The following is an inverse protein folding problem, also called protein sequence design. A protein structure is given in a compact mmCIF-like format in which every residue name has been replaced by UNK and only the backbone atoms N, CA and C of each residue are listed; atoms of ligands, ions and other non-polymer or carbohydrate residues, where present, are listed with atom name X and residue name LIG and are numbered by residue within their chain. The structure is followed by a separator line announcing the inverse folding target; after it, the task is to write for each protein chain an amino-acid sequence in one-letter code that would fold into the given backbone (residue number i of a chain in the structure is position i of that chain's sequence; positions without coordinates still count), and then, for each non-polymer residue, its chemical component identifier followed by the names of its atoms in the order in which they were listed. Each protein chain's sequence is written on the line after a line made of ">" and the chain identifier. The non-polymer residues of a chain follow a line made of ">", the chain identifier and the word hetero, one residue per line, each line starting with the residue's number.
data_IF_552611628290
#
_entry.id   IF_552611628290
#
_cell.length_a   1.000
_cell.length_b   1.000
_cell.length_c   1.000
_cell.angle_alpha   90.00
_cell.angle_beta   90.00
_cell.angle_gamma   90.00
#
_symmetry.space_group_name_H-M   'P 1'
#
loop_
_entity.id
_entity.type
_entity.pdbx_description
1 polymer ?
#
# COMPACT_ATOMS: atom_id res chain seq x y z
N UNK A 1 28.60 -7.53 3.84
CA UNK A 1 27.22 -7.12 4.23
C UNK A 1 27.02 -6.15 5.48
N UNK A 2 26.56 -5.12 5.79
CA UNK A 2 26.70 -4.50 6.99
C UNK A 2 26.10 -4.97 7.96
N UNK A 3 26.18 -5.02 9.21
CA UNK A 3 25.66 -5.26 10.62
C UNK A 3 23.93 -5.09 10.44
N UNK A 4 23.83 -3.96 10.36
CA UNK A 4 22.14 -3.21 9.99
C UNK A 4 21.51 -4.55 9.11
N UNK A 5 22.03 -4.59 7.35
CA UNK A 5 21.65 -5.74 6.60
C UNK A 5 21.66 -7.19 6.94
N UNK A 6 22.55 -7.42 8.07
CA UNK A 6 22.23 -8.82 9.15
C UNK A 6 20.90 -8.98 9.65
N UNK A 7 21.07 -7.97 10.02
CA UNK A 7 19.88 -7.58 11.51
C UNK A 7 18.64 -7.61 10.48
N UNK A 8 18.17 -7.11 9.34
CA UNK A 8 17.21 -7.51 8.60
C UNK A 8 17.06 -8.05 8.05
N UNK A 9 18.07 -8.72 7.53
CA UNK A 9 17.91 -10.46 6.77
C UNK A 9 17.10 -11.40 8.23
N UNK A 10 18.07 -11.26 9.05
CA UNK A 10 17.64 -12.24 10.13
C UNK A 10 16.02 -12.07 10.36
N UNK A 11 15.39 -10.65 10.34
CA UNK A 11 14.00 -10.31 10.80
C UNK A 11 13.50 -10.63 9.68
N UNK A 12 13.39 -10.52 8.39
CA UNK A 12 12.98 -11.44 7.38
C UNK A 12 12.50 -12.89 7.55
N UNK A 13 14.02 -13.37 7.86
CA UNK A 13 13.51 -14.80 8.21
C UNK A 13 12.77 -15.55 8.92
N UNK A 14 12.74 -14.78 10.37
CA UNK A 14 11.86 -14.86 11.16
C UNK A 14 10.40 -14.39 10.68
N UNK A 15 9.97 -13.38 10.41
CA UNK A 15 8.77 -13.28 9.76
C UNK A 15 8.14 -14.29 8.50
N UNK A 16 9.00 -14.98 7.97
CA UNK A 16 8.78 -15.41 7.10
C UNK A 16 8.82 -16.77 7.82
N UNK A 17 9.38 -17.34 8.99
CA UNK A 17 9.30 -18.16 9.74
C UNK A 17 8.09 -18.01 10.72
N UNK A 18 7.66 -17.44 11.28
CA UNK A 18 6.47 -17.47 12.29
C UNK A 18 5.06 -17.38 11.12
N UNK A 19 5.20 -16.50 9.74
CA UNK A 19 4.06 -16.68 8.95
C UNK A 19 4.02 -18.06 7.92
N UNK A 20 4.72 -19.12 8.30
CA UNK A 20 4.77 -20.19 8.40
C UNK A 20 3.87 -21.54 9.29
N UNK A 21 3.71 -20.89 10.45
CA UNK A 21 3.25 -21.66 11.38
C UNK A 21 1.94 -21.56 11.29
N UNK A 22 1.06 -22.72 11.47
CA UNK A 22 -0.30 -22.92 11.48
C UNK A 22 -1.25 -22.17 12.22
N UNK A 23 -2.39 -21.30 11.92
CA UNK A 23 -3.13 -20.74 13.18
C UNK A 23 -2.08 -19.62 13.14
N UNK A 24 -0.99 -18.71 12.66
CA UNK A 24 -0.69 -17.35 12.57
C UNK A 24 -0.83 -16.81 10.79
N UNK A 25 -1.84 -15.86 11.72
CA UNK A 25 -2.10 -14.78 10.27
C UNK A 25 -1.90 -13.37 10.35
N UNK A 26 -2.08 -12.70 9.29
CA UNK A 26 -1.44 -11.36 9.35
C UNK A 26 -2.24 -10.67 10.41
N UNK A 27 -3.27 -10.77 11.33
CA UNK A 27 -3.56 -9.96 12.50
C UNK A 27 -2.97 -10.57 13.64
N UNK A 28 -2.42 -11.72 13.67
CA UNK A 28 -1.22 -11.73 14.56
C UNK A 28 0.03 -11.19 14.29
N UNK A 29 0.41 -11.14 13.28
CA UNK A 29 1.65 -10.75 13.14
C UNK A 29 2.21 -9.08 13.11
N UNK A 30 0.70 -8.53 12.95
CA UNK A 30 0.31 -7.38 13.03
C UNK A 30 0.33 -6.70 14.24
N UNK A 31 -0.29 -7.47 15.19
CA UNK A 31 -0.51 -6.92 16.56
C UNK A 31 0.97 -7.17 16.92
N UNK A 32 1.96 -7.99 16.86
CA UNK A 32 2.93 -8.05 17.73
C UNK A 32 3.67 -7.16 16.95
N UNK A 33 4.19 -6.65 15.74
CA UNK A 33 4.76 -5.62 15.14
C UNK A 33 4.21 -4.51 15.51
N UNK A 34 2.83 -3.63 15.72
CA UNK A 34 2.41 -2.56 16.26
C UNK A 34 2.67 -2.25 17.69
N UNK A 35 3.20 -3.32 19.16
CA UNK A 35 4.26 -3.92 19.70
C UNK A 35 5.72 -3.56 20.05
N UNK A 36 6.14 -3.21 18.74
CA UNK A 36 7.14 -3.22 18.81
C UNK A 36 7.88 -4.53 18.85
N UNK A 37 7.09 -5.27 19.05
CA UNK A 37 8.44 -6.85 19.26
C UNK A 37 8.98 -7.18 18.17
N UNK A 38 10.28 -7.57 18.00
CA UNK A 38 10.95 -7.62 16.75
C UNK A 38 10.48 -9.31 16.86
N UNK A 39 10.26 -9.85 15.19
CA UNK A 39 10.09 -11.18 14.83
C UNK A 39 10.77 -12.19 15.22
N UNK A 40 12.15 -11.69 15.05
CA UNK A 40 13.62 -12.54 15.31
C UNK A 40 13.65 -12.80 17.28
N UNK A 41 13.16 -11.73 17.94
CA UNK A 41 13.44 -11.59 19.29
C UNK A 41 12.81 -12.71 19.47
N UNK A 42 11.16 -12.70 19.38
CA UNK A 42 10.26 -14.38 19.79
C UNK A 42 10.75 -15.06 19.29
N UNK A 43 11.54 -15.53 18.52
CA UNK A 43 12.01 -16.59 18.00
C UNK A 43 13.32 -17.25 19.02
N UNK A 44 13.83 -16.42 19.65
CA UNK A 44 14.99 -16.37 20.27
C UNK A 44 14.64 -17.10 21.66
N UNK A 45 13.11 -16.63 22.09
CA UNK A 45 12.74 -16.69 23.42
C UNK A 45 13.09 -18.22 24.04
N UNK A 46 13.34 -18.55 25.22
CA UNK A 46 13.91 -19.76 25.69
C UNK A 46 12.15 -20.51 26.52
N UNK A 47 11.08 -19.48 26.84
CA UNK A 47 9.85 -19.78 26.98
C UNK A 47 9.07 -20.13 25.72
N UNK A 48 8.55 -21.72 25.88
CA UNK A 48 7.66 -21.94 24.54
C UNK A 48 6.27 -21.69 24.39
N UNK A 49 5.81 -21.79 26.38
CA UNK A 49 4.55 -21.38 26.53
C UNK A 49 4.37 -19.73 26.44
N UNK A 50 5.29 -19.12 26.22
CA UNK A 50 5.09 -17.16 26.35
C UNK A 50 5.69 -17.20 24.46
N UNK A 51 5.87 -17.91 23.87
CA UNK A 51 5.89 -17.87 22.17
C UNK A 51 4.19 -18.56 22.05
N UNK A 52 3.86 -19.77 22.34
CA UNK A 52 2.80 -19.75 21.78
C UNK A 52 1.49 -18.81 22.44
N UNK A 53 1.60 -18.59 23.37
CA UNK A 53 0.90 -17.65 24.04
C UNK A 53 0.93 -16.40 22.99
N UNK A 54 2.08 -15.92 22.56
CA UNK A 54 2.32 -14.52 21.44
C UNK A 54 1.81 -14.73 20.18
N UNK A 55 1.80 -15.75 20.17
CA UNK A 55 1.28 -16.20 18.68
C UNK A 55 0.09 -16.67 18.37
N UNK A 56 -0.89 -17.08 19.63
CA UNK A 56 -2.23 -17.46 19.68
C UNK A 56 -2.12 -18.92 19.48
N UNK A 57 -1.12 -19.93 19.31
CA UNK A 57 -1.15 -21.02 18.82
C UNK A 57 -1.00 -21.74 19.52
N UNK A 58 -1.53 -23.48 19.76
CA UNK A 58 -1.33 -24.47 20.43
C UNK A 58 -0.03 -25.39 19.93
N UNK A 59 1.41 -25.25 20.70
CA UNK A 59 2.70 -25.68 20.19
C UNK A 59 2.14 -27.54 20.80
N UNK A 60 2.83 -28.39 19.65
CA UNK A 60 2.83 -29.88 19.80
C UNK A 60 3.54 -30.09 21.24
N UNK A 61 2.73 -30.95 22.06
CA UNK A 61 3.05 -31.37 23.25
C UNK A 61 4.60 -31.62 23.52
N UNK A 62 5.07 -32.42 22.66
CA UNK A 62 6.45 -32.99 22.79
C UNK A 62 7.32 -31.86 22.79
N UNK A 63 7.21 -30.56 22.33
CA UNK A 63 7.80 -28.89 22.21
C UNK A 63 8.01 -29.17 24.07
N UNK A 64 7.62 -29.43 24.69
CA UNK A 64 7.69 -29.29 26.15
C UNK A 64 8.31 -30.16 26.95
N UNK A 65 8.86 -31.32 26.85
CA UNK A 65 9.42 -32.33 27.09
C UNK A 65 11.08 -31.89 27.37
N UNK A 66 11.52 -31.14 27.21
CA UNK A 66 12.88 -30.61 26.95
C UNK A 66 13.13 -29.41 26.41
N UNK A 67 14.68 -28.96 26.94
CA UNK A 67 15.16 -28.03 26.45
C UNK A 67 16.11 -28.05 24.49
N UNK A 68 15.88 -29.41 24.62
CA UNK A 68 16.52 -29.75 22.99
C UNK A 68 15.52 -30.21 22.05
N UNK A 69 14.56 -30.59 22.81
CA UNK A 69 12.98 -30.47 21.47
C UNK A 69 12.83 -28.87 21.61
N UNK A 70 12.56 -27.77 22.04
CA UNK A 70 12.18 -27.00 22.10
C UNK A 70 13.51 -26.00 20.99
N UNK A 71 14.58 -26.22 21.36
CA UNK A 71 15.59 -25.94 20.43
C UNK A 71 15.94 -26.41 18.78
N UNK A 72 15.53 -27.42 18.51
CA UNK A 72 15.20 -28.73 17.69
C UNK A 72 13.65 -27.48 16.89
N UNK A 73 13.00 -27.48 17.53
CA UNK A 73 11.73 -26.94 16.80
C UNK A 73 12.02 -25.31 16.35
N UNK A 74 13.11 -25.01 16.82
CA UNK A 74 13.33 -22.76 16.59
C UNK A 74 14.29 -23.53 15.49
N UNK A 75 14.86 -24.26 15.86
CA UNK A 75 16.02 -24.57 14.31
C UNK A 75 14.97 -24.80 13.06
N UNK A 76 14.27 -25.87 12.99
CA UNK A 76 13.55 -26.43 11.66
C UNK A 76 12.55 -25.03 11.49
N UNK A 77 11.99 -24.47 12.54
CA UNK A 77 11.45 -22.67 12.24
C UNK A 77 12.29 -22.22 11.12
N UNK A 78 13.08 -21.71 11.85
CA UNK A 78 14.24 -20.80 11.03
C UNK A 78 14.73 -21.54 9.82
N UNK A 79 15.05 -22.81 9.48
CA UNK A 79 15.37 -23.39 8.47
C UNK A 79 14.32 -23.10 7.30
N UNK A 80 12.86 -23.44 7.89
CA UNK A 80 11.34 -23.15 6.94
C UNK A 80 11.68 -21.78 6.33
N UNK A 81 12.00 -20.49 7.26
CA UNK A 81 11.95 -19.37 6.94
C UNK A 81 12.82 -18.90 5.89
N UNK A 82 14.17 -19.49 6.26
CA UNK A 82 15.14 -19.49 5.08
C UNK A 82 14.92 -19.67 3.76
N UNK A 83 14.15 -20.55 3.95
CA UNK A 83 14.23 -21.88 2.46
C UNK A 83 12.83 -20.36 1.87
N UNK A 84 12.04 -20.17 2.46
CA UNK A 84 10.82 -18.86 1.96
C UNK A 84 11.74 -17.74 1.61
N UNK A 85 12.32 -17.35 2.40
CA UNK A 85 12.70 -15.65 2.33
C UNK A 85 13.65 -16.19 0.81
N UNK A 86 14.78 -17.53 0.55
CA UNK A 86 15.49 -17.47 -0.83
C UNK A 86 14.69 -17.68 -1.78
N UNK A 87 13.49 -18.42 -1.93
CA UNK A 87 12.60 -18.58 -3.10
C UNK A 87 12.08 -16.89 -3.35
N UNK A 88 11.40 -16.07 -2.28
CA UNK A 88 11.15 -15.10 -3.32
C UNK A 88 12.07 -13.79 -2.87
N UNK A 89 13.35 -14.00 -2.66
CA UNK A 89 14.54 -13.34 -3.18
C UNK A 89 14.98 -13.61 -4.73
N UNK A 90 14.58 -14.80 -4.93
CA UNK A 90 14.89 -15.38 -6.37
C UNK A 90 13.80 -14.51 -7.57
N UNK A 91 13.08 -14.11 -7.32
CA UNK A 91 11.97 -13.11 -8.07
C UNK A 91 12.05 -11.66 -7.63
N UNK A 92 12.84 -11.04 -6.85
CA UNK A 92 13.05 -10.24 -6.28
C UNK A 92 12.48 -9.45 -5.14
N UNK A 93 11.78 -10.12 -4.29
CA UNK A 93 10.24 -10.00 -3.70
C UNK A 93 11.49 -9.51 -2.61
N UNK A 94 11.28 -8.35 -2.12
CA UNK A 94 11.52 -7.87 -0.49
C UNK A 94 10.77 -7.73 0.75
N UNK A 95 10.85 -7.91 1.57
CA UNK A 95 9.98 -7.41 2.73
C UNK A 95 10.66 -6.10 3.39
N UNK A 96 10.05 -5.18 3.31
CA UNK A 96 10.56 -3.74 4.15
C UNK A 96 9.71 -3.85 5.07
N UNK A 97 10.45 -3.49 6.74
CA UNK A 97 9.77 -3.32 8.04
C UNK A 97 9.34 -1.88 8.34
N UNK A 98 8.45 -1.61 8.83
CA UNK A 98 8.00 0.04 9.51
C UNK A 98 9.37 0.65 9.30
N UNK A 99 10.27 0.18 10.92
CA UNK A 99 11.18 1.11 10.98
C UNK A 99 12.15 0.84 10.33
N UNK A 100 12.41 0.01 9.06
CA UNK A 100 13.83 0.53 8.61
C UNK A 100 13.39 1.48 7.54
N UNK A 101 14.74 2.28 7.03
CA UNK A 101 15.01 3.81 6.56
C UNK A 101 14.34 3.40 5.28
N UNK A 102 14.44 2.49 4.67
CA UNK A 102 13.85 2.32 2.88
C UNK A 102 12.49 2.26 3.36
N UNK A 103 11.65 1.89 4.60
CA UNK A 103 10.15 2.16 4.43
C UNK A 103 9.63 3.21 4.03
N UNK A 104 8.70 3.81 3.46
CA UNK A 104 8.45 5.00 3.09
C UNK A 104 7.85 6.12 4.08
N UNK A 105 8.13 6.87 4.04
CA UNK A 105 8.02 7.82 5.18
C UNK A 105 6.88 8.38 5.41
N UNK A 106 6.04 8.71 3.90
CA UNK A 106 4.69 8.81 3.73
C UNK A 106 3.37 7.83 4.40
N UNK A 107 3.66 6.61 4.37
CA UNK A 107 3.42 5.59 4.91
C UNK A 107 3.39 5.31 6.72
N UNK A 108 4.52 6.27 6.65
CA UNK A 108 4.42 5.97 8.72
C UNK A 108 3.38 7.00 8.98
N UNK A 109 2.74 7.95 8.76
CA UNK A 109 1.83 8.95 9.26
C UNK A 109 0.66 9.01 8.82
N UNK A 110 0.26 8.05 8.31
CA UNK A 110 -1.35 7.57 8.08
C UNK A 110 -1.60 6.92 9.33
N UNK A 111 -3.35 6.99 9.61
CA UNK A 111 -3.46 6.10 10.23
C UNK A 111 -3.49 4.50 10.03
N UNK A 112 -3.29 3.73 11.13
CA UNK A 112 -3.13 2.36 10.87
C UNK A 112 -2.21 2.09 10.06
N UNK A 113 -0.61 2.55 9.56
CA UNK A 113 0.46 2.27 9.25
C UNK A 113 0.70 0.75 8.28
N UNK A 114 1.04 0.25 7.55
CA UNK A 114 1.53 -0.83 7.49
C UNK A 114 2.61 -1.60 7.56
N UNK A 115 2.71 -2.45 8.53
CA UNK A 115 4.14 -2.62 9.85
C UNK A 115 4.70 -3.32 9.09
N UNK A 116 4.80 -4.05 7.98
CA UNK A 116 5.68 -4.80 6.71
C UNK A 116 4.91 -4.38 5.21
N UNK A 117 5.77 -4.22 4.30
CA UNK A 117 5.48 -4.57 2.73
C UNK A 117 6.25 -5.01 2.11
N UNK A 118 5.79 -6.14 1.20
CA UNK A 118 6.29 -7.12 0.52
C UNK A 118 6.49 -6.14 -0.53
N UNK A 119 7.96 -6.07 -1.51
CA UNK A 119 8.08 -5.17 -2.66
C UNK A 119 8.88 -6.10 -3.84
N UNK A 120 8.69 -5.71 -4.85
CA UNK A 120 8.96 -6.54 -5.77
C UNK A 120 9.34 -5.57 -6.93
N UNK A 121 10.43 -5.39 -7.59
CA UNK A 121 10.65 -4.21 -8.33
C UNK A 121 11.36 -2.79 -7.86
N UNK A 122 11.26 -2.02 -8.27
CA UNK A 122 12.37 -0.91 -7.97
C UNK A 122 11.67 0.15 -6.59
N UNK A 123 12.17 -0.33 -5.45
CA UNK A 123 12.27 0.32 -4.18
C UNK A 123 11.94 2.10 -4.02
N UNK A 124 12.46 2.65 -5.24
CA UNK A 124 12.89 3.88 -5.20
C UNK A 124 11.75 4.74 -5.37
N UNK A 125 10.52 3.84 -6.46
CA UNK A 125 8.86 4.68 -6.81
C UNK A 125 8.68 5.05 -5.53
N UNK A 126 8.84 4.22 -4.12
CA UNK A 126 7.80 4.40 -3.25
C UNK A 126 8.76 5.88 -2.33
N UNK A 127 9.47 6.14 -2.78
CA UNK A 127 10.16 7.50 -2.45
C UNK A 127 10.01 8.74 -3.03
N UNK A 128 9.69 8.30 -4.44
CA UNK A 128 9.22 9.23 -5.39
C UNK A 128 8.24 10.22 -5.18
N UNK A 129 7.65 11.39 -5.57
CA UNK A 129 6.80 12.22 -5.38
C UNK A 129 5.97 11.23 -7.01
N UNK A 130 4.51 10.97 -5.88
CA UNK A 130 4.03 10.01 -6.62
C UNK A 130 2.32 10.49 -6.90
N UNK A 131 1.49 10.37 -7.82
CA UNK A 131 0.09 10.24 -7.92
C UNK A 131 -0.49 9.26 -8.03
N UNK A 132 -1.67 9.42 -7.29
CA UNK A 132 -2.16 7.94 -7.07
C UNK A 132 -3.62 8.16 -8.14
N UNK A 133 -3.83 7.43 -9.19
CA UNK A 133 -4.91 7.67 -10.29
C UNK A 133 -5.39 6.61 -9.66
N UNK A 134 -7.08 6.92 -9.58
CA UNK A 134 -8.25 5.60 -9.32
C UNK A 134 -9.32 5.43 -10.11
N UNK A 135 -10.11 4.99 -10.17
CA UNK A 135 -11.62 5.17 -10.78
C UNK A 135 -12.23 3.94 -10.68
N UNK A 136 -13.41 4.08 -11.59
CA UNK A 136 -14.26 2.83 -11.99
C UNK A 136 -13.54 1.47 -12.60
N UNK A 137 -14.33 0.46 -12.31
CA UNK A 137 -13.83 -0.88 -12.70
C UNK A 137 -14.64 -0.71 -14.32
N UNK A 138 -15.32 -0.32 -14.24
CA UNK A 138 -16.33 -0.26 -15.91
C UNK A 138 -16.36 1.37 -16.31
N UNK A 139 -14.98 1.60 -16.67
CA UNK A 139 -14.79 3.44 -17.09
C UNK A 139 -15.47 3.23 -18.65
N UNK A 140 -15.65 4.45 -18.90
CA UNK A 140 -16.39 5.11 -20.27
C UNK A 140 -15.28 5.24 -20.78
N UNK A 141 -15.25 5.59 -22.52
CA UNK A 141 -14.16 5.95 -23.59
C UNK A 141 -13.38 7.55 -22.87
N UNK A 142 -14.25 8.03 -22.26
CA UNK A 142 -14.05 9.62 -21.98
C UNK A 142 -12.91 9.26 -20.43
N UNK A 143 -13.38 8.32 -19.55
CA UNK A 143 -12.67 7.89 -18.18
C UNK A 143 -11.36 7.00 -18.90
N UNK A 144 -10.96 6.67 -19.65
CA UNK A 144 -9.79 6.24 -20.41
C UNK A 144 -8.81 7.26 -20.99
N UNK A 145 -9.85 7.62 -22.19
CA UNK A 145 -9.18 9.48 -22.22
C UNK A 145 -8.40 10.27 -21.07
N UNK A 146 -9.55 10.47 -20.31
CA UNK A 146 -8.37 11.42 -19.02
C UNK A 146 -7.37 10.88 -18.38
N UNK A 147 -7.61 9.02 -18.17
CA UNK A 147 -6.34 8.69 -17.88
C UNK A 147 -5.37 8.72 -18.70
N UNK A 148 -5.46 8.86 -19.73
CA UNK A 148 -4.28 8.64 -20.57
C UNK A 148 -3.47 9.83 -20.86
N UNK A 149 -4.43 10.99 -21.07
CA UNK A 149 -4.02 12.75 -20.75
C UNK A 149 -3.02 12.82 -19.47
N UNK A 150 -3.48 12.54 -18.16
CA UNK A 150 -3.16 12.63 -16.90
C UNK A 150 -1.71 12.02 -17.22
N UNK A 151 -1.74 10.94 -17.25
CA UNK A 151 -0.03 9.83 -17.57
C UNK A 151 0.82 10.82 -18.42
N UNK A 152 -0.18 10.84 -19.67
CA UNK A 152 0.83 11.41 -20.61
C UNK A 152 1.23 13.05 -20.27
N UNK A 153 0.58 13.60 -19.30
CA UNK A 153 1.18 15.13 -19.03
C UNK A 153 2.61 14.57 -17.82
N UNK A 154 2.05 13.45 -17.09
CA UNK A 154 3.30 13.48 -16.10
C UNK A 154 4.60 12.78 -16.43
N UNK A 155 4.77 12.49 -18.05
CA UNK A 155 5.77 12.29 -18.53
C UNK A 155 7.46 13.01 -18.42
N UNK A 156 8.14 12.12 -18.24
CA UNK A 156 9.24 13.28 -18.31
C UNK A 156 9.15 14.55 -16.73
N UNK A 157 8.37 14.15 -15.69
CA UNK A 157 8.10 15.69 -14.67
C UNK A 157 8.56 14.88 -13.56
N UNK A 158 9.56 13.63 -13.29
CA UNK A 158 9.74 12.74 -12.26
C UNK A 158 9.18 12.26 -11.53
N UNK A 159 7.60 12.05 -11.61
CA UNK A 159 6.50 11.42 -11.16
C UNK A 159 5.63 10.36 -11.20
N UNK A 160 5.33 9.60 -10.12
CA UNK A 160 5.40 8.21 -10.27
C UNK A 160 4.04 8.09 -9.96
N UNK A 161 3.43 7.22 -10.80
CA UNK A 161 1.70 6.69 -10.48
C UNK A 161 1.70 5.52 -9.60
N UNK A 162 1.03 5.52 -8.81
CA UNK A 162 0.16 4.71 -7.97
C UNK A 162 -1.13 4.41 -8.60
N UNK A 163 -1.41 3.11 -8.78
CA UNK A 163 -3.01 2.59 -8.56
C UNK A 163 -3.26 1.19 -7.95
N UNK A 164 -4.26 0.53 -8.13
CA UNK A 164 -4.51 -0.51 -7.62
C UNK A 164 -4.77 -1.67 -8.50
N UNK A 165 -4.42 -1.94 -9.87
CA UNK A 165 -4.26 -2.76 -10.41
C UNK A 165 -5.70 -3.53 -10.84
N UNK A 166 -6.57 -2.82 -10.30
CA UNK A 166 -8.50 -3.22 -10.56
C UNK A 166 -8.34 -2.80 -12.23
N UNK A 167 -9.36 -3.73 -12.48
CA UNK A 167 -9.85 -3.66 -13.78
C UNK A 167 -10.48 -1.81 -14.41
N UNK A 168 -10.21 -1.33 -15.16
CA UNK A 168 -11.07 -0.05 -15.49
C UNK A 168 -9.67 0.65 -15.64
N UNK A 169 -10.12 2.04 -14.83
CA UNK A 169 -9.53 2.80 -14.73
C UNK A 169 -7.68 2.77 -13.63
N UNK A 170 -7.84 1.84 -12.63
CA UNK A 170 -6.98 1.37 -12.20
C UNK A 170 -5.68 0.78 -13.49
N UNK A 171 -5.87 -0.36 -13.85
CA UNK A 171 -5.52 -1.05 -15.01
C UNK A 171 -4.84 0.09 -16.56
N UNK A 172 -5.74 0.72 -16.88
CA UNK A 172 -5.79 1.91 -17.66
C UNK A 172 -4.38 3.07 -17.03
N UNK A 173 -4.37 3.42 -15.97
CA UNK A 173 -2.98 4.09 -15.40
C UNK A 173 -2.11 3.59 -15.64
N UNK A 174 -1.89 2.05 -14.73
CA UNK A 174 -0.56 1.53 -14.97
C UNK A 174 -0.32 0.71 -16.75
N UNK A 175 -0.80 1.14 -17.86
CA UNK A 175 -0.78 0.16 -19.24
C UNK A 175 -0.11 1.94 -19.57
N UNK A 176 -1.03 2.88 -19.52
CA UNK A 176 -0.75 4.22 -20.05
C UNK A 176 0.78 4.67 -19.71
N UNK A 177 1.38 4.64 -17.95
CA UNK A 177 2.35 4.72 -17.76
C UNK A 177 3.42 3.72 -18.05
N UNK A 178 3.42 2.64 -18.30
CA UNK A 178 4.61 1.79 -19.21
C UNK A 178 4.80 2.19 -20.46
N UNK A 179 3.27 2.82 -21.24
CA UNK A 179 2.96 3.43 -22.31
C UNK A 179 4.29 4.80 -22.80
N UNK A 180 3.89 5.76 -21.80
CA UNK A 180 5.02 6.90 -21.70
C UNK A 180 5.38 7.08 -21.11
N UNK A 181 6.28 5.70 -20.42
CA UNK A 181 7.57 6.05 -19.59
C UNK A 181 7.63 6.49 -18.23
N UNK A 182 6.55 6.45 -17.54
CA UNK A 182 6.32 6.72 -16.16
C UNK A 182 6.32 5.52 -15.65
N UNK A 183 7.51 5.70 -14.48
CA UNK A 183 7.46 5.07 -13.42
C UNK A 183 6.25 4.34 -12.59
N UNK A 184 5.48 3.09 -12.43
CA UNK A 184 3.86 3.30 -11.81
C UNK A 184 4.63 1.85 -11.05
N UNK A 185 3.52 2.19 -9.39
CA UNK A 185 3.15 1.46 -8.34
C UNK A 185 2.06 0.70 -8.44
N UNK A 186 1.74 -0.31 -8.48
CA UNK A 186 0.89 -1.18 -8.23
C UNK A 186 0.58 -1.66 -6.66
N UNK A 187 -0.33 -1.56 -6.22
CA UNK A 187 -1.00 -1.87 -4.36
C UNK A 187 -1.55 -2.45 -4.53
N UNK A 188 -1.54 -4.09 -4.07
CA UNK A 188 -2.06 -5.17 -4.24
C UNK A 188 -3.05 -5.60 -3.07
N UNK A 189 -4.54 -6.04 -3.43
CA UNK A 189 -5.59 -6.05 -2.03
C UNK A 189 -5.13 -7.82 -1.56
N UNK A 190 -4.36 -8.52 -2.25
CA UNK A 190 -3.85 -9.92 -2.33
C UNK A 190 -2.50 -9.94 -1.54
N UNK A 191 -1.91 -11.37 -1.31
CA UNK A 191 -0.20 -11.32 -1.29
C UNK A 191 0.40 -11.32 -2.59
N UNK A 192 1.60 -11.10 -2.19
CA UNK A 192 2.47 -10.81 -3.73
C UNK A 192 2.32 -11.86 -4.45
N UNK A 193 2.20 -13.16 -4.70
CA UNK A 193 1.96 -14.35 -5.35
C UNK A 193 0.93 -14.69 -5.91
N UNK A 194 -0.12 -13.54 -5.40
CA UNK A 194 -1.44 -13.88 -6.26
C UNK A 194 -1.99 -12.95 -7.37
N UNK A 195 -2.65 -13.56 -8.28
CA UNK A 195 -2.56 -12.57 -9.58
C UNK A 195 -4.01 -11.95 -9.95
N UNK A 196 -4.66 -11.09 -9.34
CA UNK A 196 -6.25 -10.48 -9.07
C UNK A 196 -5.87 -9.16 -9.40
N UNK A 197 -6.93 -8.42 -10.16
CA UNK A 197 -8.14 -9.57 -11.51
C UNK A 197 -7.46 -10.58 -11.83
N UNK A 198 -8.01 -11.80 -12.16
CA UNK A 198 -7.48 -12.75 -13.52
C UNK A 198 -7.15 -12.06 -14.43
N UNK A 199 -5.80 -12.42 -15.10
CA UNK A 199 -5.52 -11.77 -16.53
C UNK A 199 -4.69 -10.49 -16.13
N UNK A 200 -4.02 -10.74 -15.01
CA UNK A 200 -3.52 -9.47 -14.39
C UNK A 200 -2.11 -9.49 -15.10
N UNK A 201 -1.38 -10.69 -14.59
CA UNK A 201 -0.32 -11.26 -14.97
C UNK A 201 0.47 -10.93 -16.11
N UNK A 202 -0.31 -10.25 -17.05
CA UNK A 202 0.87 -9.47 -18.60
C UNK A 202 1.11 -7.90 -17.71
N UNK A 203 0.15 -7.44 -17.08
CA UNK A 203 0.18 -6.19 -16.76
C UNK A 203 1.30 -5.94 -15.70
N UNK A 204 1.35 -7.26 -14.53
CA UNK A 204 2.49 -7.08 -14.23
C UNK A 204 4.18 -7.25 -13.89
N UNK A 205 3.89 -8.33 -14.86
CA UNK A 205 5.09 -8.24 -15.76
C UNK A 205 5.75 -7.14 -16.60
N UNK A 206 4.82 -6.58 -17.22
CA UNK A 206 4.84 -5.36 -17.79
C UNK A 206 5.38 -4.04 -16.60
N UNK A 207 5.04 -3.87 -15.79
CA UNK A 207 4.97 -3.03 -14.50
C UNK A 207 6.38 -3.56 -14.14
N UNK A 208 6.94 -4.39 -13.85
CA UNK A 208 8.37 -4.87 -13.42
C UNK A 208 9.14 -4.58 -14.61
N UNK A 209 9.05 -4.74 -15.53
CA UNK A 209 10.31 -4.91 -17.05
C UNK A 209 10.37 -3.45 -17.13
N UNK A 210 9.26 -2.29 -17.00
CA UNK A 210 9.31 -1.19 -16.72
C UNK A 210 10.30 -0.33 -16.23
N UNK A 211 10.42 -1.25 -15.27
CA UNK A 211 11.20 -0.60 -13.70
C UNK A 211 10.12 0.02 -13.05
N UNK A 212 8.91 -0.33 -12.86
CA UNK A 212 7.72 0.21 -12.08
C UNK A 212 7.91 -0.80 -10.48
N UNK A 213 7.17 -1.29 -9.80
CA UNK A 213 7.10 -1.77 -8.41
C UNK A 213 5.47 -2.18 -8.46
N UNK A 214 5.51 -3.67 -7.36
CA UNK A 214 4.28 -4.48 -6.83
C UNK A 214 4.88 -3.94 -5.48
N UNK A 215 3.26 -4.06 -4.73
CA UNK A 215 3.21 -3.83 -2.98
C UNK A 215 2.12 -4.33 -2.82
N UNK A 216 2.30 -5.22 -1.53
CA UNK A 216 1.49 -5.28 -1.01
C UNK A 216 2.00 -5.73 0.69
N UNK A 217 1.15 -5.05 1.18
CA UNK A 217 0.88 -5.54 3.03
C UNK A 217 0.63 -6.94 3.54
N UNK A 218 -0.28 -7.40 2.28
CA UNK A 218 -0.58 -8.93 2.59
C UNK A 218 -0.29 -10.19 2.89
N UNK A 219 -0.11 -11.13 3.38
CA UNK A 219 0.97 -12.18 3.56
C UNK A 219 0.90 -12.91 2.41
N UNK A 220 1.93 -13.63 1.96
CA UNK A 220 2.17 -14.48 1.00
C UNK A 220 0.88 -16.08 1.33
N UNK A 221 0.39 -15.86 0.11
CA UNK A 221 -0.82 -17.22 0.14
C UNK A 221 -1.76 -16.53 0.19
N UNK A 222 -1.88 -15.10 0.85
CA UNK A 222 -3.19 -14.19 1.40
C UNK A 222 -4.11 -14.70 -0.10
N UNK A 223 -5.79 -14.83 -0.30
CA UNK A 223 -6.37 -14.59 -1.21
C UNK A 223 -6.81 -12.75 -0.95
N UNK A 224 -7.76 -12.65 -1.86
CA UNK A 224 -8.51 -11.46 -2.24
C UNK A 224 -9.89 -11.47 -1.36
N UNK A 225 -10.57 -9.96 -0.97
CA UNK A 225 -11.10 -10.33 -0.38
C UNK A 225 -12.02 -8.60 -0.14
N UNK A 226 -13.35 -8.46 -0.28
CA UNK A 226 -14.21 -6.84 -0.44
C UNK A 226 -13.42 -6.05 0.45
N UNK A 227 -13.25 -6.64 1.62
CA UNK A 227 -12.29 -5.74 2.98
C UNK A 227 -10.88 -5.56 3.02
N UNK A 228 -10.23 -6.61 2.21
CA UNK A 228 -8.59 -6.08 1.87
C UNK A 228 -8.67 -5.36 0.30
N UNK A 229 -8.97 -4.96 -0.31
CA UNK A 229 -9.46 -3.66 -1.45
C UNK A 229 -9.57 -2.65 -1.33
N UNK A 230 -10.57 -2.76 0.13
CA UNK A 230 -10.79 -1.15 0.92
C UNK A 230 -9.53 -0.83 1.56
N UNK A 231 -9.55 -1.69 2.17
CA UNK A 231 -8.34 -1.55 3.42
C UNK A 231 -6.57 -1.38 2.35
N UNK A 232 -6.33 -1.91 1.48
CA UNK A 232 -5.66 -1.47 0.72
C UNK A 232 -5.46 -0.21 0.05
N UNK A 233 -6.45 0.52 -0.10
CA UNK A 233 -6.95 1.91 -0.95
C UNK A 233 -6.23 2.59 -0.28
N UNK A 234 -5.95 2.62 1.64
CA UNK A 234 -4.96 3.95 2.41
C UNK A 234 -3.39 3.33 2.05
N UNK A 235 -3.17 2.72 1.03
CA UNK A 235 -1.94 2.47 1.02
C UNK A 235 -1.95 3.37 -0.54
N UNK A 236 -2.63 3.28 -1.10
CA UNK A 236 -2.53 4.25 -2.26
C UNK A 236 -2.58 5.87 -2.28
N UNK A 237 -3.64 5.97 -0.91
CA UNK A 237 -3.67 7.46 -1.00
C UNK A 237 -2.74 7.84 -0.20
N UNK A 238 -2.18 6.97 1.00
CA UNK A 238 -0.84 7.08 1.90
C UNK A 238 0.07 7.76 1.43
N UNK A 239 0.51 6.38 0.26
CA UNK A 239 1.75 6.62 -0.85
C UNK A 239 2.06 8.35 -1.41
N UNK A 240 0.84 8.64 -1.96
CA UNK A 240 0.85 9.13 -2.94
C UNK A 240 0.47 10.95 -2.35
N UNK A 241 1.36 11.78 -3.01
CA UNK A 241 1.33 13.71 -2.86
C UNK A 241 -0.28 13.72 -3.27
N UNK A 242 -0.68 13.50 -4.47
CA UNK A 242 -2.47 13.69 -4.87
C UNK A 242 -2.90 12.49 -5.25
N UNK A 243 -3.92 12.66 -5.27
CA UNK A 243 -5.41 11.09 -5.89
C UNK A 243 -5.80 11.86 -6.63
N UNK A 244 -6.15 11.47 -7.64
CA UNK A 244 -6.58 11.55 -9.09
C UNK A 244 -8.02 10.59 -9.10
N UNK A 245 -9.36 11.21 -8.60
CA UNK A 245 -9.96 10.05 -8.65
C UNK A 245 -11.25 10.59 -10.32
N UNK A 246 -10.59 10.21 -11.55
CA UNK A 246 -10.80 10.38 -12.71
C UNK A 246 -12.22 9.94 -13.05
N UNK A 247 -13.07 8.84 -12.79
CA UNK A 247 -14.60 8.18 -13.08
C UNK A 247 -14.94 7.84 -11.62
N UNK A 248 -15.65 8.18 -10.75
CA UNK A 248 -15.88 7.41 -9.71
C UNK A 248 -17.52 7.90 -9.54
N UNK A 249 -17.94 6.89 -8.14
CA UNK A 249 -19.53 7.72 -7.68
C UNK A 249 -18.88 7.53 -5.96
N UNK A 250 -19.61 8.75 -5.30
CA UNK A 250 -19.75 8.38 -4.05
C UNK A 250 -20.24 7.77 -3.11
N UNK A 251 -20.54 6.13 -3.57
CA UNK A 251 -21.20 4.90 -3.29
C UNK A 251 -20.37 4.27 -4.41
N UNK A 252 -19.20 4.30 -3.89
CA UNK A 252 -18.01 3.28 -4.50
C UNK A 252 -16.77 2.97 -4.21
N UNK A 253 -15.95 1.99 -4.29
CA UNK A 253 -14.43 1.66 -3.49
C UNK A 253 -13.85 2.42 -3.96
N UNK A 254 -14.05 3.38 -4.96
CA UNK A 254 -13.22 4.78 -4.77
C UNK A 254 -13.28 5.47 -4.25
N UNK A 255 -14.39 5.74 -3.28
CA UNK A 255 -14.84 7.19 -2.11
C UNK A 255 -14.33 6.36 -1.17
N UNK A 256 -13.81 5.32 -0.89
CA UNK A 256 -12.75 4.65 0.08
C UNK A 256 -11.57 5.58 -0.03
N UNK A 257 -11.04 5.66 -1.43
CA UNK A 257 -9.14 6.44 -1.44
C UNK A 257 -9.65 7.47 -1.36
N UNK A 258 -10.54 8.49 -1.93
CA UNK A 258 -10.83 9.51 -1.67
C UNK A 258 -11.14 10.38 -0.47
N UNK A 259 -11.63 9.22 0.33
CA UNK A 259 -11.80 10.05 1.88
C UNK A 259 -10.35 9.34 2.35
N UNK A 260 -10.01 8.47 2.83
CA UNK A 260 -8.27 8.25 2.86
C UNK A 260 -7.28 9.53 2.45
N UNK A 261 -7.85 9.76 1.34
CA UNK A 261 -6.99 11.00 0.76
C UNK A 261 -7.25 12.33 1.78
N UNK A 262 -8.63 12.54 1.75
CA UNK A 262 -8.87 13.60 2.75
C UNK A 262 -8.17 13.30 4.18
N UNK A 263 -8.42 12.26 4.76
CA UNK A 263 -8.29 11.73 6.67
C UNK A 263 -6.34 12.02 6.56
N UNK A 264 -5.81 11.83 5.53
CA UNK A 264 -4.54 11.52 5.72
C UNK A 264 -4.06 13.35 4.59
N UNK A 265 -5.01 14.08 4.76
CA UNK A 265 -4.45 15.33 4.34
C UNK A 265 -3.54 15.24 3.08
N UNK A 266 -4.18 14.62 1.80
CA UNK A 266 -3.67 14.56 0.85
C UNK A 266 -4.54 15.33 -0.36
N UNK A 267 -3.73 15.81 -1.27
CA UNK A 267 -4.38 17.06 -2.56
C UNK A 267 -4.95 15.75 -3.31
N UNK A 268 -6.57 16.34 -3.29
CA UNK A 268 -7.70 15.66 -4.39
C UNK A 268 -8.13 16.70 -5.46
N UNK A 269 -7.21 15.76 -6.19
CA UNK A 269 -7.33 16.63 -7.75
C UNK A 269 -8.51 15.76 -9.11
N UNK A 270 -9.40 16.59 -9.44
CA UNK A 270 -10.77 16.17 -10.27
C UNK A 270 -10.31 16.68 -12.08
N UNK A 271 -9.67 16.05 -12.67
CA UNK A 271 -9.98 16.68 -14.11
C UNK A 271 -11.26 16.44 -14.52
N UNK A 272 -12.04 17.37 -15.24
CA UNK A 272 -13.22 17.02 -15.74
C UNK A 272 -12.92 17.79 -17.22
N UNK A 273 -14.73 17.11 -18.16
CA UNK A 273 -14.49 17.79 -19.36
C UNK A 273 -15.47 18.82 -19.34
N UNK A 274 -15.46 19.81 -20.66
CA UNK A 274 -16.30 20.73 -20.58
C UNK A 274 -17.86 20.51 -20.44
N UNK A 275 -18.80 19.74 -21.35
CA UNK A 275 -19.75 18.75 -21.08
C UNK A 275 -20.06 18.65 -19.29
N UNK A 276 -19.41 18.29 -18.65
CA UNK A 276 -19.67 17.81 -17.06
C UNK A 276 -20.49 18.16 -16.14
N UNK A 277 -21.27 18.19 -15.96
CA UNK A 277 -22.23 18.26 -14.40
C UNK A 277 -21.30 18.94 -13.59
N UNK A 278 -20.70 19.92 -13.10
CA UNK A 278 -20.24 20.95 -12.12
C UNK A 278 -21.17 20.31 -10.54
N UNK A 279 -22.29 20.42 -10.52
CA UNK A 279 -23.09 20.69 -9.43
C UNK A 279 -23.26 18.97 -9.26
N UNK A 280 -22.29 17.94 -9.63
CA UNK A 280 -22.84 16.62 -9.38
C UNK A 280 -22.13 16.39 -8.10
N UNK A 281 -22.36 15.51 -7.27
CA UNK A 281 -22.06 15.43 -6.14
C UNK A 281 -20.41 14.82 -5.84
N UNK A 282 -19.90 14.59 -7.07
CA UNK A 282 -18.55 13.70 -7.04
C UNK A 282 -18.01 15.15 -7.20
N UNK A 283 -17.88 16.05 -7.78
CA UNK A 283 -17.31 17.81 -8.26
C UNK A 283 -17.25 18.30 -6.91
N UNK A 284 -18.56 18.58 -6.11
CA UNK A 284 -18.73 18.84 -5.08
C UNK A 284 -18.11 18.21 -3.71
N UNK A 285 -18.19 16.92 -3.36
CA UNK A 285 -16.85 16.17 -2.58
C UNK A 285 -15.68 16.74 -2.90
N UNK A 286 -14.95 17.07 -4.20
CA UNK A 286 -13.84 17.15 -4.12
C UNK A 286 -13.80 19.42 -4.47
N UNK A 287 -14.13 19.93 -4.64
CA UNK A 287 -14.19 21.42 -4.18
C UNK A 287 -14.85 21.66 -2.79
N UNK A 288 -15.25 21.06 -2.13
CA UNK A 288 -15.69 21.49 -0.30
C UNK A 288 -14.34 21.14 -0.14
N UNK A 289 -13.12 20.08 -0.17
CA UNK A 289 -12.10 20.19 0.56
C UNK A 289 -10.91 21.19 0.38
N UNK A 290 -10.43 21.76 1.38
CA UNK A 290 -9.35 22.53 1.36
C UNK A 290 -8.44 21.85 0.47
N UNK A 291 -8.26 20.97 0.51
CA UNK A 291 -6.92 20.73 -0.52
C UNK A 291 -7.57 20.20 -1.61
N UNK A 292 -8.76 20.39 -1.96
CA UNK A 292 -9.63 19.95 -3.33
C UNK A 292 -9.08 21.00 -4.93
N UNK A 293 -8.96 20.30 -5.78
CA UNK A 293 -8.92 21.03 -6.88
C UNK A 293 -9.49 20.39 -8.35
N UNK A 294 -10.27 20.85 -8.85
CA UNK A 294 -10.62 20.80 -10.38
C UNK A 294 -9.91 21.66 -11.40
N UNK A 295 -9.73 21.03 -12.47
CA UNK A 295 -9.54 21.22 -13.84
C UNK A 295 -9.91 20.69 -15.18
N UNK A 296 -10.68 21.89 -15.67
CA UNK A 296 -11.61 21.62 -16.93
C UNK A 296 -10.37 21.17 -18.12
N UNK A 297 -10.27 20.05 -18.79
CA UNK A 297 -9.32 19.64 -19.50
C UNK A 297 -10.39 19.13 -20.86
N UNK A 298 -9.19 19.73 -22.49
CA UNK A 298 -8.13 19.98 -22.38
C UNK A 298 -7.27 21.40 -22.12
N UNK A 299 -8.24 22.26 -21.74
CA UNK A 299 -7.93 23.51 -22.19
C UNK A 299 -7.13 23.79 -20.75
N UNK A 300 -7.20 23.48 -19.59
CA UNK A 300 -6.09 23.11 -18.36
C UNK A 300 -5.56 22.18 -17.76
N UNK A 301 -5.04 21.84 -19.02
CA UNK A 301 -4.10 20.41 -18.82
C UNK A 301 -2.42 20.96 -18.33
N UNK A 302 -2.07 21.82 -18.44
CA UNK A 302 -0.95 22.47 -18.16
C UNK A 302 -1.03 22.72 -16.91
N UNK A 303 -2.08 23.38 -15.97
CA UNK A 303 -2.04 24.06 -14.53
C UNK A 303 -2.36 22.55 -14.10
N UNK A 304 -2.88 22.00 -14.30
CA UNK A 304 -3.50 20.24 -13.75
C UNK A 304 -1.66 19.67 -13.76
N UNK A 305 -0.94 19.84 -14.79
CA UNK A 305 0.52 18.65 -14.49
C UNK A 305 0.87 19.87 -13.69
N UNK A 306 1.32 21.14 -13.87
CA UNK A 306 1.98 21.97 -13.10
C UNK A 306 1.72 21.36 -11.81
N UNK A 307 0.36 21.94 -11.24
CA UNK A 307 -0.25 21.49 -9.93
C UNK A 307 -0.12 19.95 -9.34
N UNK A 308 0.01 19.06 -10.37
CA UNK A 308 -0.20 17.99 -9.25
C UNK A 308 2.34 17.24 -9.52
N UNK A 309 2.79 18.51 -10.18
CA UNK A 309 4.40 18.35 -9.84
C UNK A 309 4.43 18.87 -8.70
N UNK A 310 3.68 20.05 -8.74
CA UNK A 310 4.30 20.84 -7.26
C UNK A 310 2.63 21.76 -6.50
N UNK A 311 2.32 20.68 -6.16
CA UNK A 311 1.20 20.95 -5.22
C UNK A 311 1.45 21.96 -4.13
N UNK A 312 0.49 23.27 -4.47
CA UNK A 312 0.89 24.73 -3.66
C UNK A 312 -0.51 24.39 -3.06
N UNK A 313 -0.20 25.09 -1.60
CA UNK A 313 -1.31 25.12 -0.60
C UNK A 313 -1.30 27.00 -0.62
N UNK A 314 -2.40 27.02 -1.21
CA UNK A 314 -2.85 28.73 -1.18
C UNK A 314 -3.24 29.05 0.41
N UNK A 315 -2.43 29.71 1.35
CA UNK A 315 -2.20 29.51 2.45
C UNK A 315 -3.39 30.79 2.56
N UNK A 316 -4.64 30.32 2.49
CA UNK A 316 -6.12 31.21 3.32
C UNK A 316 -5.53 31.61 5.13
N UNK A 317 -5.25 32.67 5.29
CA UNK A 317 -4.91 33.12 6.77
C UNK A 317 -6.18 32.87 7.67
N UNK A 318 -6.53 31.60 8.13
CA UNK A 318 -7.31 31.04 9.47
C UNK A 318 -6.90 29.62 9.73
N UNK A 319 -6.15 29.11 10.60
CA UNK A 319 -6.17 28.28 11.22
C UNK A 319 -7.34 28.24 12.32
N UNK A 320 -7.82 27.61 12.85
CA UNK A 320 -8.55 27.06 13.98
C UNK A 320 -7.69 26.18 14.76
N UNK A 321 -7.00 27.20 16.01
CA UNK A 321 -6.53 25.85 16.77
C UNK A 321 -7.03 24.92 17.30
N UNK A 322 -6.68 23.68 16.82
CA UNK A 322 -7.43 22.76 17.59
C UNK A 322 -6.50 21.87 19.00
N UNK A 323 -7.50 22.03 20.06
CA UNK A 323 -6.93 22.20 21.59
C UNK A 323 -7.15 20.74 21.69
N UNK A 324 -5.62 20.33 21.80
CA UNK A 324 -5.41 18.98 21.94
C UNK A 324 -5.64 18.32 23.55
N UNK A 325 -7.25 18.28 24.19
CA UNK A 325 -6.99 18.31 25.43
C UNK A 325 -7.98 16.46 25.38
N UNK A 326 -7.81 15.49 25.63
CA UNK A 326 -8.76 14.50 26.09
C UNK A 326 -9.28 13.40 25.04
N UNK A 327 -9.30 12.49 24.90
CA UNK A 327 -9.90 11.54 24.62
C UNK A 327 -9.49 9.84 24.21
N UNK A 328 -9.42 9.21 25.22
CA UNK A 328 -9.06 7.86 24.97
C UNK A 328 -9.87 7.56 23.88
N UNK A 329 -9.58 6.74 22.80
CA UNK A 329 -10.16 6.35 21.72
C UNK A 329 -10.11 4.35 22.04
N UNK A 330 -11.13 3.84 22.80
CA UNK A 330 -11.44 2.78 22.68
C UNK A 330 -11.38 2.27 20.97
N UNK A 331 -10.58 1.11 20.55
CA UNK A 331 -10.39 0.70 19.34
C UNK A 331 -11.56 -0.43 19.01
N UNK A 332 -12.59 -0.35 18.57
CA UNK A 332 -14.15 -1.19 18.58
C UNK A 332 -13.61 -2.34 16.94
N UNK A 333 -13.28 -3.24 16.79
CA UNK A 333 -13.21 -3.91 15.57
C UNK A 333 -14.53 -5.03 15.44
N UNK A 334 -15.36 -4.33 15.02
CA UNK A 334 -16.28 -4.58 14.73
C UNK A 334 -16.47 -5.70 13.36
N UNK A 335 -17.37 -6.73 13.67
CA UNK A 335 -16.87 -8.01 12.95
C UNK A 335 -17.83 -8.03 11.22
#
# INVERSE_FOLDING_TARGET
>A
MTEEQEYWRAETVAFYALQSLHGVGFRTLYKIAVQGTKFRELIKTEDPKHFGKTLRITLPTSIFNSEEEWNNFKKELWAKGTSIARTYSQIDVKVVFFDQDAFPNRLKSINEPPMWLFVQGNLKNLHTNSVAIIGSRKASDDGYWLTKLIVAGMANKGLVSVSGLADGIDQRAHIESIRFGVPTVAILGTGIDSNYPKGSETVREQILSCGGTIVTEYLIGQSYSGHNFVQRNRIQAGLATSVIPVEWKIKSGTAHTVNFAKDFNRFLVMPYLPDSNLEGSELQAITSYRKGKIFQVPDQTNDLVNFIKNPLIEESEESPTVDLSNGERQISFDL
#
